data_IF_702890064682
#
_entry.id   IF_702890064682
#
_cell.length_a   1.000
_cell.length_b   1.000
_cell.length_c   1.000
_cell.angle_alpha   90.00
_cell.angle_beta   90.00
_cell.angle_gamma   90.00
#
_symmetry.space_group_name_H-M   'P 1'
#
loop_
_entity.id
_entity.type
_entity.pdbx_description
1 polymer ?
#
# COMPACT_ATOMS: atom_id res chain seq x y z
N UNK A 1 -38.63 5.24 -10.55
CA UNK A 1 -37.17 4.92 -10.58
C UNK A 1 -36.84 3.67 -9.69
N UNK A 2 -37.24 2.24 -10.50
CA UNK A 2 -36.99 1.07 -9.71
C UNK A 2 -35.40 1.57 -8.92
N UNK A 3 -34.73 1.58 -7.61
CA UNK A 3 -33.54 1.40 -7.63
C UNK A 3 -33.30 0.36 -7.40
N UNK A 4 -32.05 0.27 -8.82
CA UNK A 4 -30.95 -1.62 -8.81
C UNK A 4 -30.44 -2.01 -7.56
N UNK A 5 -31.11 -2.68 -7.53
CA UNK A 5 -30.83 -3.71 -6.01
C UNK A 5 -28.80 -4.11 -6.67
N UNK A 6 -28.54 -3.33 -5.71
CA UNK A 6 -27.09 -3.39 -6.00
C UNK A 6 -25.80 -4.58 -4.53
N UNK A 7 -25.28 -5.45 -4.61
CA UNK A 7 -24.33 -5.89 -3.80
C UNK A 7 -23.19 -5.85 -3.57
N UNK A 8 -22.41 -5.77 -2.27
CA UNK A 8 -21.29 -5.50 -2.01
C UNK A 8 -20.27 -6.85 -2.72
N UNK A 9 -19.20 -6.34 -3.60
CA UNK A 9 -18.28 -8.05 -3.42
C UNK A 9 -17.82 -7.79 -2.62
N UNK A 10 -17.24 -9.33 -2.19
CA UNK A 10 -16.33 -9.55 -1.16
C UNK A 10 -15.32 -9.03 -0.92
N UNK A 11 -14.32 -9.58 -3.06
CA UNK A 11 -13.32 -9.97 -3.46
C UNK A 11 -12.83 -8.08 -3.75
N UNK A 12 -13.57 -7.82 -4.53
CA UNK A 12 -13.12 -6.32 -5.13
C UNK A 12 -13.82 -5.25 -4.29
N UNK A 13 -14.40 -5.30 -2.97
CA UNK A 13 -15.52 -4.25 -2.29
C UNK A 13 -16.14 -3.30 -3.53
N UNK A 14 -16.80 -3.57 -4.40
CA UNK A 14 -17.78 -2.83 -5.53
C UNK A 14 -18.99 -3.16 -5.03
N UNK A 15 -19.79 -2.21 -5.26
CA UNK A 15 -21.13 -2.54 -4.84
C UNK A 15 -21.49 -2.59 -6.69
N UNK A 16 -22.19 -4.00 -7.03
CA UNK A 16 -22.67 -4.32 -8.34
C UNK A 16 -23.88 -4.82 -8.54
N UNK A 17 -24.33 -4.53 -9.33
CA UNK A 17 -26.18 -4.96 -9.63
C UNK A 17 -25.75 -6.64 -9.56
N UNK A 18 -27.15 -7.19 -9.61
CA UNK A 18 -27.53 -8.64 -9.39
C UNK A 18 -26.99 -9.44 -11.02
N UNK A 19 -26.88 -8.86 -11.79
CA UNK A 19 -26.55 -9.89 -12.99
C UNK A 19 -24.76 -9.87 -12.74
N UNK A 20 -24.15 -9.22 -11.75
CA UNK A 20 -22.58 -9.29 -11.72
C UNK A 20 -22.14 -10.93 -10.58
N UNK A 21 -23.42 -11.19 -10.25
CA UNK A 21 -23.73 -12.57 -8.87
C UNK A 21 -24.29 -13.53 -10.20
N UNK A 22 -23.40 -14.78 -9.54
CA UNK A 22 -24.60 -16.12 -9.79
C UNK A 22 -25.69 -16.25 -9.00
N UNK A 23 -27.05 -16.93 -9.66
CA UNK A 23 -27.87 -17.08 -8.70
C UNK A 23 -27.84 -17.90 -7.39
N UNK A 24 -26.83 -18.55 -7.75
CA UNK A 24 -26.17 -19.52 -6.15
C UNK A 24 -25.50 -18.54 -5.32
N UNK A 25 -24.88 -17.27 -5.66
CA UNK A 25 -24.12 -16.64 -5.17
C UNK A 25 -25.23 -15.61 -4.37
N UNK A 26 -25.68 -14.42 -5.39
CA UNK A 26 -26.81 -13.56 -5.06
C UNK A 26 -27.56 -13.82 -3.61
N UNK A 27 -27.93 -15.21 -3.06
CA UNK A 27 -28.69 -15.64 -2.40
C UNK A 27 -27.52 -15.66 -0.51
N UNK A 28 -26.35 -15.72 -0.47
CA UNK A 28 -25.37 -15.51 0.24
C UNK A 28 -24.96 -14.60 0.88
N UNK A 29 -24.89 -13.99 2.22
CA UNK A 29 -24.31 -13.74 2.69
C UNK A 29 -23.00 -12.37 2.36
N UNK A 30 -22.13 -13.51 2.16
CA UNK A 30 -20.71 -13.65 1.46
C UNK A 30 -20.96 -13.98 -0.10
N UNK A 31 -20.72 -12.84 -0.51
CA UNK A 31 -20.92 -13.13 -2.47
C UNK A 31 -19.22 -12.42 -3.21
N UNK A 32 -18.82 -13.05 -4.53
CA UNK A 32 -18.27 -12.62 -5.23
C UNK A 32 -18.40 -12.30 -6.43
N UNK A 33 -18.32 -10.86 -7.02
CA UNK A 33 -19.13 -11.23 -9.08
C UNK A 33 -18.53 -12.04 -9.19
N UNK A 34 -19.07 -12.46 -10.53
CA UNK A 34 -18.91 -13.46 -11.74
C UNK A 34 -16.59 -13.17 -12.24
N UNK A 35 -16.82 -11.76 -12.19
CA UNK A 35 -15.35 -11.30 -12.93
C UNK A 35 -14.46 -12.02 -11.72
N UNK A 36 -14.61 -11.19 -9.93
CA UNK A 36 -13.71 -11.74 -9.47
C UNK A 36 -13.31 -13.65 -8.95
N UNK A 37 -14.82 -14.57 -9.50
CA UNK A 37 -14.44 -15.80 -9.78
C UNK A 37 -13.50 -16.66 -10.72
N UNK A 38 -14.03 -15.71 -11.94
CA UNK A 38 -13.29 -16.00 -12.92
C UNK A 38 -12.09 -15.51 -12.58
N UNK A 39 -11.24 -13.84 -12.00
CA UNK A 39 -9.99 -14.33 -11.95
C UNK A 39 -9.46 -15.10 -10.77
N UNK A 40 -10.31 -15.33 -9.71
CA UNK A 40 -9.19 -16.55 -9.22
C UNK A 40 -9.11 -17.70 -9.97
N UNK A 41 -10.26 -18.33 -10.82
CA UNK A 41 -9.95 -19.56 -11.77
C UNK A 41 -9.27 -19.41 -12.22
N UNK A 42 -8.58 -18.58 -13.08
CA UNK A 42 -7.61 -18.32 -13.80
C UNK A 42 -6.65 -17.02 -13.69
N UNK A 43 -6.09 -17.04 -12.69
CA UNK A 43 -4.75 -16.09 -11.63
C UNK A 43 -4.49 -15.63 -13.34
N UNK A 44 -4.13 -14.24 -13.07
CA UNK A 44 -2.96 -13.94 -14.44
C UNK A 44 -1.72 -14.67 -14.66
N UNK A 45 -1.51 -14.97 -15.64
CA UNK A 45 -0.20 -15.80 -16.18
C UNK A 45 1.11 -14.64 -16.30
N UNK A 46 1.67 -14.82 -15.33
CA UNK A 46 2.36 -13.88 -15.36
C UNK A 46 4.05 -15.03 -15.57
N UNK A 47 4.26 -14.40 -16.98
CA UNK A 47 5.50 -14.88 -17.75
C UNK A 47 6.70 -14.77 -17.23
N UNK A 48 6.66 -13.08 -16.92
CA UNK A 48 8.39 -12.73 -16.40
C UNK A 48 8.85 -13.46 -15.90
N UNK A 49 9.85 -13.58 -15.48
CA UNK A 49 10.67 -14.26 -14.53
C UNK A 49 10.69 -13.71 -13.53
N UNK A 50 11.15 -12.31 -13.67
CA UNK A 50 11.29 -11.38 -13.00
C UNK A 50 10.66 -10.98 -11.62
N UNK A 51 8.86 -10.87 -12.53
CA UNK A 51 7.69 -10.73 -11.82
C UNK A 51 7.15 -11.99 -11.01
N UNK A 52 7.65 -13.32 -11.65
CA UNK A 52 7.69 -14.33 -10.88
C UNK A 52 8.11 -14.42 -9.48
N UNK A 53 9.28 -14.10 -9.43
CA UNK A 53 10.46 -13.87 -8.42
C UNK A 53 9.85 -13.00 -7.30
N UNK A 54 9.27 -11.63 -8.02
CA UNK A 54 9.08 -10.94 -6.85
C UNK A 54 7.46 -11.34 -6.25
N UNK A 55 6.71 -12.53 -6.90
CA UNK A 55 5.54 -12.64 -6.15
C UNK A 55 6.29 -14.08 -5.20
N UNK A 56 6.65 -14.80 -5.75
CA UNK A 56 7.37 -16.04 -4.36
C UNK A 56 7.96 -15.06 -3.40
N UNK A 57 8.44 -13.77 -3.83
CA UNK A 57 9.15 -13.18 -2.25
C UNK A 57 7.94 -12.75 -1.66
N UNK A 58 7.03 -11.86 -2.42
CA UNK A 58 5.70 -11.40 -1.17
C UNK A 58 5.08 -12.77 -0.63
N UNK A 59 4.77 -13.51 -1.29
CA UNK A 59 4.01 -15.00 -0.44
C UNK A 59 5.04 -15.58 0.54
N UNK A 60 6.20 -15.51 0.53
CA UNK A 60 7.30 -15.71 1.81
C UNK A 60 6.73 -15.05 2.72
N UNK A 61 7.22 -13.49 2.29
CA UNK A 61 7.04 -13.13 3.50
C UNK A 61 5.77 -13.00 4.24
N UNK A 62 4.91 -12.66 3.18
CA UNK A 62 3.34 -13.16 3.79
C UNK A 62 3.12 -14.20 5.02
N UNK A 63 3.54 -15.60 4.23
CA UNK A 63 4.07 -16.74 4.91
C UNK A 63 4.43 -16.74 6.55
N UNK A 64 5.56 -15.97 6.83
CA UNK A 64 6.44 -15.52 7.49
C UNK A 64 6.05 -14.58 8.54
N UNK A 65 5.77 -13.90 7.85
CA UNK A 65 5.27 -12.42 9.01
C UNK A 65 3.50 -12.50 9.07
N UNK A 66 2.98 -12.83 8.52
CA UNK A 66 1.46 -12.88 8.60
C UNK A 66 0.88 -11.34 9.54
N UNK A 67 0.54 -11.22 10.40
CA UNK A 67 0.35 -9.58 11.06
C UNK A 67 1.40 -9.34 12.06
N UNK A 68 2.20 -10.64 12.34
CA UNK A 68 3.34 -10.15 13.32
C UNK A 68 4.48 -8.88 13.69
N UNK A 69 4.07 -8.12 12.27
CA UNK A 69 5.35 -6.71 12.16
C UNK A 69 4.12 -5.42 12.29
N UNK A 70 2.55 -5.62 12.53
CA UNK A 70 1.79 -4.33 12.86
C UNK A 70 2.26 -3.83 13.66
N UNK A 71 2.65 -3.76 15.12
CA UNK A 71 2.84 -2.65 16.25
C UNK A 71 4.65 -2.35 15.85
N UNK A 72 5.40 -3.24 14.56
CA UNK A 72 7.02 -2.68 14.72
C UNK A 72 6.69 -1.44 13.97
N UNK A 73 8.03 -0.50 14.37
CA UNK A 73 8.65 0.50 13.61
C UNK A 73 9.60 -0.19 12.67
N UNK A 74 9.70 0.55 11.57
CA UNK A 74 11.44 0.29 10.91
C UNK A 74 11.75 1.49 10.71
N UNK A 75 13.07 1.63 10.68
CA UNK A 75 13.98 2.74 10.43
C UNK A 75 14.30 2.67 9.12
N UNK A 76 14.01 3.27 7.71
CA UNK A 76 14.08 3.27 6.45
C UNK A 76 15.47 3.70 6.36
N UNK A 77 15.34 5.18 6.17
CA UNK A 77 16.39 6.27 6.32
C UNK A 77 16.62 6.80 7.92
N UNK A 78 17.15 7.96 7.76
CA UNK A 78 17.45 8.75 9.17
C UNK A 78 16.19 9.99 9.19
N UNK A 79 15.28 10.17 8.14
CA UNK A 79 14.13 10.79 8.31
C UNK A 79 12.72 9.91 7.83
N UNK A 80 13.02 9.00 7.65
CA UNK A 80 11.72 8.33 6.93
C UNK A 80 11.71 6.49 7.98
N UNK A 81 10.00 6.36 8.52
CA UNK A 81 10.06 4.70 8.87
C UNK A 81 8.85 4.48 8.73
N UNK A 82 8.99 3.62 8.46
CA UNK A 82 7.44 2.71 8.54
C UNK A 82 7.14 1.55 9.32
N UNK A 83 5.81 1.97 9.21
CA UNK A 83 5.60 0.66 10.25
C UNK A 83 3.57 0.49 10.04
N UNK A 84 2.92 -0.08 11.17
CA UNK A 84 1.57 -0.58 10.93
C UNK A 84 0.70 0.35 11.89
N UNK A 85 -0.34 0.30 12.39
CA UNK A 85 -0.92 0.84 12.82
C UNK A 85 -0.89 0.46 14.49
N UNK A 86 -0.02 1.17 15.17
CA UNK A 86 0.92 1.19 16.37
C UNK A 86 -0.46 1.70 17.23
N UNK A 87 -0.41 0.11 18.34
CA UNK A 87 -2.03 0.42 19.65
C UNK A 87 -0.89 0.65 20.57
N UNK A 88 -0.17 0.33 21.47
CA UNK A 88 0.88 0.40 22.35
C UNK A 88 1.48 1.83 22.56
N UNK A 89 1.24 2.38 23.55
CA UNK A 89 2.62 3.64 23.61
C UNK A 89 3.95 2.94 24.31
N UNK A 90 4.23 2.09 24.14
CA UNK A 90 5.46 1.41 24.04
C UNK A 90 6.08 1.51 22.44
N UNK A 91 5.38 0.83 21.81
CA UNK A 91 5.25 1.26 20.45
C UNK A 91 5.41 2.40 19.58
N UNK A 92 5.03 3.41 20.05
CA UNK A 92 4.63 4.64 19.71
C UNK A 92 6.35 5.23 20.39
N UNK A 93 6.64 4.92 21.42
CA UNK A 93 7.76 5.24 22.05
C UNK A 93 9.66 5.16 20.91
N UNK A 94 9.09 3.90 20.21
CA UNK A 94 10.52 3.78 18.78
C UNK A 94 9.72 5.49 17.58
N UNK A 95 9.23 6.19 17.55
CA UNK A 95 8.62 7.00 17.48
C UNK A 95 9.32 8.65 18.18
N UNK A 96 9.77 8.48 19.26
CA UNK A 96 10.54 9.59 19.71
C UNK A 96 10.39 10.57 18.98
N UNK A 97 11.12 10.29 17.95
CA UNK A 97 11.97 11.83 16.75
C UNK A 97 11.06 11.92 15.86
N UNK A 98 10.03 11.00 15.75
CA UNK A 98 9.15 11.29 14.32
C UNK A 98 8.49 12.45 14.76
N UNK A 99 8.23 13.41 13.92
CA UNK A 99 7.90 14.78 14.02
C UNK A 99 6.21 14.79 13.34
N UNK A 100 5.89 14.26 12.84
CA UNK A 100 5.20 14.11 11.21
C UNK A 100 4.79 12.23 11.17
N UNK A 101 3.24 12.50 11.05
CA UNK A 101 3.05 11.53 10.23
C UNK A 101 1.86 11.09 9.12
N UNK A 102 2.01 10.02 8.44
CA UNK A 102 1.52 9.83 7.18
C UNK A 102 0.68 8.45 7.21
N UNK A 103 -0.91 8.84 7.36
CA UNK A 103 -1.91 7.50 7.19
C UNK A 103 -1.71 7.07 6.10
N UNK A 104 -1.08 6.01 5.10
CA UNK A 104 -1.57 5.65 3.95
C UNK A 104 -2.80 4.17 3.78
N UNK A 105 -3.51 5.24 4.81
CA UNK A 105 -4.74 4.28 5.01
C UNK A 105 -6.25 5.05 5.21
N UNK A 106 -7.25 4.74 5.40
CA UNK A 106 -8.19 5.19 6.04
C UNK A 106 -8.46 5.49 7.08
N UNK A 107 -9.11 6.52 7.91
CA UNK A 107 -8.72 7.37 9.30
C UNK A 107 -9.17 6.09 10.13
N UNK A 108 -10.01 5.33 9.85
CA UNK A 108 -10.11 4.58 11.08
C UNK A 108 -9.16 3.70 11.34
N UNK A 109 -8.25 3.60 10.78
CA UNK A 109 -6.45 2.94 10.88
C UNK A 109 -5.41 4.05 11.98
N UNK A 110 -6.31 5.27 11.90
CA UNK A 110 -5.27 5.78 12.67
C UNK A 110 -5.57 6.03 14.33
N UNK A 111 -5.18 5.19 15.02
CA UNK A 111 -5.19 4.90 16.28
C UNK A 111 -5.07 6.55 17.39
N UNK A 112 -5.66 6.08 18.27
CA UNK A 112 -5.86 7.19 19.59
C UNK A 112 -4.19 7.87 19.98
N UNK A 113 -3.17 7.00 19.76
CA UNK A 113 -2.25 6.94 20.43
C UNK A 113 -1.25 7.42 19.12
N UNK A 114 -1.21 7.11 17.67
CA UNK A 114 -0.70 8.12 16.90
C UNK A 114 -1.46 9.19 16.37
N UNK A 115 -2.39 9.62 17.04
CA UNK A 115 -3.50 10.45 16.64
C UNK A 115 -2.72 11.70 17.77
N UNK A 116 -2.72 11.02 19.15
CA UNK A 116 -2.24 11.60 20.44
C UNK A 116 -0.42 12.14 19.99
N UNK A 117 0.14 11.17 19.06
CA UNK A 117 1.51 11.30 18.55
C UNK A 117 1.95 12.50 17.80
N UNK A 118 0.97 12.76 16.73
CA UNK A 118 1.51 13.12 15.67
C UNK A 118 0.52 14.61 15.74
N UNK A 119 -0.31 15.12 16.56
CA UNK A 119 -1.54 15.58 16.58
C UNK A 119 -2.09 16.63 14.93
N UNK A 120 -1.59 17.73 14.80
CA UNK A 120 -1.77 18.52 13.69
C UNK A 120 -0.98 18.58 12.52
N UNK A 121 0.65 17.76 12.61
CA UNK A 121 1.27 16.98 12.00
C UNK A 121 1.10 15.74 10.65
N UNK A 122 -0.65 15.45 11.34
CA UNK A 122 -0.97 13.90 10.79
C UNK A 122 -1.70 13.94 9.22
N UNK A 123 -1.47 13.50 8.31
CA UNK A 123 -2.06 13.70 7.12
C UNK A 123 -2.38 12.10 7.00
N UNK A 124 -3.71 11.97 6.66
CA UNK A 124 -4.67 10.83 6.22
C UNK A 124 -4.85 10.99 4.67
N UNK A 125 -4.20 9.56 3.88
CA UNK A 125 -4.48 9.66 2.46
C UNK A 125 -5.28 8.77 2.00
N UNK A 126 -6.14 8.19 2.89
CA UNK A 126 -8.10 7.83 2.93
C UNK A 126 -7.70 6.68 1.56
N UNK A 127 -6.41 5.84 1.71
CA UNK A 127 -6.73 4.52 0.39
C UNK A 127 -7.19 3.50 1.57
N UNK A 128 -7.85 2.94 0.13
CA UNK A 128 -8.82 1.42 0.60
C UNK A 128 -7.48 0.80 0.63
N UNK A 129 -7.87 -0.66 1.24
CA UNK A 129 -6.73 -1.86 0.96
C UNK A 129 -7.10 -2.48 -0.21
N UNK A 130 -7.94 -2.45 -0.60
CA UNK A 130 -8.62 -2.56 -2.36
C UNK A 130 -8.97 -1.34 -2.66
N UNK A 131 -8.53 -0.29 -2.50
CA UNK A 131 -8.29 0.53 -3.54
C UNK A 131 -7.52 0.32 -5.19
N UNK A 132 -7.77 1.89 -5.73
CA UNK A 132 -7.31 1.57 -7.48
C UNK A 132 -6.38 1.91 -7.40
N UNK A 133 -4.89 1.98 -8.86
CA UNK A 133 -4.34 2.61 -9.18
C UNK A 133 -3.91 3.76 -9.45
N UNK A 134 -5.31 4.71 -9.41
CA UNK A 134 -5.73 5.58 -9.79
C UNK A 134 -5.70 6.94 -8.37
N UNK A 135 -5.81 5.66 -7.28
CA UNK A 135 -6.17 6.58 -5.92
C UNK A 135 -5.12 6.67 -5.28
N UNK A 136 -4.13 5.58 -5.72
CA UNK A 136 -2.53 5.67 -4.91
C UNK A 136 -1.65 6.76 -6.00
N UNK A 137 -1.68 6.93 -7.21
CA UNK A 137 -1.13 7.98 -8.11
C UNK A 137 -1.57 8.98 -7.47
N UNK A 138 -3.22 9.84 -7.07
CA UNK A 138 -3.00 10.71 -6.57
C UNK A 138 -2.53 11.52 -5.18
N UNK A 139 -2.72 10.19 -4.34
CA UNK A 139 -2.26 10.09 -2.87
C UNK A 139 -0.75 10.44 -2.82
N UNK A 140 -0.08 9.49 -3.42
CA UNK A 140 1.89 9.71 -3.76
C UNK A 140 1.93 11.35 -3.89
N UNK A 141 1.48 12.22 -4.62
CA UNK A 141 1.12 13.64 -5.58
C UNK A 141 1.42 14.30 -3.65
N UNK A 142 -0.07 14.39 -2.86
CA UNK A 142 -0.01 14.28 -1.63
C UNK A 142 0.41 14.10 -0.38
N UNK A 143 0.97 12.85 -0.52
CA UNK A 143 1.97 12.12 0.20
C UNK A 143 3.61 13.18 0.10
N UNK A 144 4.05 13.48 -1.08
CA UNK A 144 5.08 13.92 -1.92
C UNK A 144 5.12 15.42 -1.19
N UNK A 145 4.23 16.12 -1.43
CA UNK A 145 4.50 17.29 -1.38
C UNK A 145 4.33 18.10 0.14
N UNK A 146 3.56 17.37 0.97
CA UNK A 146 3.38 17.65 2.84
C UNK A 146 4.78 16.63 3.03
N UNK A 147 5.25 15.91 2.65
CA UNK A 147 7.02 15.48 2.58
C UNK A 147 7.50 16.39 2.88
N UNK A 148 7.75 17.31 1.54
CA UNK A 148 8.91 18.01 1.32
C UNK A 148 8.50 19.26 2.20
N UNK A 149 7.27 19.83 2.64
CA UNK A 149 6.74 20.83 3.58
C UNK A 149 7.67 20.47 4.72
N UNK A 150 7.40 19.14 5.25
CA UNK A 150 7.44 19.04 6.51
C UNK A 150 9.43 18.75 6.66
N UNK A 151 10.15 18.18 5.96
CA UNK A 151 11.54 18.07 5.90
C UNK A 151 11.94 20.03 5.91
N UNK A 152 11.34 20.75 5.74
CA UNK A 152 11.71 22.04 5.28
C UNK A 152 12.37 22.37 7.10
N UNK A 153 11.64 21.50 8.36
CA UNK A 153 11.99 21.99 9.24
C UNK A 153 13.51 20.91 9.67
N UNK A 154 13.68 21.94 10.65
CA UNK A 154 15.34 21.19 11.20
C UNK A 154 14.96 19.57 11.95
N UNK A 155 15.44 18.78 11.60
CA UNK A 155 15.43 17.48 12.33
C UNK A 155 14.11 16.80 12.12
N UNK A 156 13.17 16.86 11.30
CA UNK A 156 12.07 16.26 10.61
C UNK A 156 12.46 14.85 10.42
N UNK A 157 11.17 14.19 11.11
CA UNK A 157 11.49 12.93 10.58
C UNK A 157 9.46 12.40 10.33
N UNK A 158 9.65 11.57 9.20
CA UNK A 158 8.01 11.12 8.91
C UNK A 158 8.05 9.63 9.44
N UNK A 159 6.83 9.32 9.98
CA UNK A 159 6.70 8.11 10.11
C UNK A 159 5.25 7.73 8.86
N UNK A 160 5.71 6.70 8.15
CA UNK A 160 4.27 6.36 7.01
C UNK A 160 3.69 4.93 7.27
N UNK A 161 3.03 5.16 8.33
CA UNK A 161 1.87 3.75 7.89
C UNK A 161 0.65 3.65 7.42
N UNK A 162 0.32 2.38 7.65
CA UNK A 162 -1.26 1.98 7.06
C UNK A 162 -1.86 0.69 8.51
N UNK A 163 -2.60 0.15 7.54
CA UNK A 163 -3.59 -1.07 8.83
C UNK A 163 -2.01 -1.79 9.45
N UNK A 164 -1.09 -2.84 8.52
CA UNK A 164 -0.25 -3.58 8.77
C UNK A 164 1.43 -3.40 8.67
N UNK A 165 1.53 -2.10 7.83
CA UNK A 165 2.50 -1.73 7.30
C UNK A 165 3.53 -2.59 6.09
N UNK A 166 2.66 -3.15 5.17
CA UNK A 166 3.01 -4.21 4.90
C UNK A 166 2.93 -3.86 2.74
N UNK A 167 1.77 -3.04 2.83
CA UNK A 167 1.29 -3.02 0.95
C UNK A 167 1.09 -1.12 0.77
N UNK A 168 0.38 -0.32 0.89
CA UNK A 168 0.31 0.69 1.07
C UNK A 168 1.26 1.82 1.43
N UNK A 169 1.07 1.78 2.68
CA UNK A 169 2.57 2.73 3.37
C UNK A 169 3.95 2.22 2.54
N UNK A 170 4.37 1.11 2.22
CA UNK A 170 5.39 1.01 1.53
C UNK A 170 5.42 1.12 0.21
N UNK A 171 4.20 1.76 -0.51
CA UNK A 171 3.91 2.15 -1.52
C UNK A 171 4.76 3.54 -1.49
N UNK A 172 4.31 4.07 -0.71
CA UNK A 172 4.41 6.24 -0.27
C UNK A 172 5.87 5.98 0.38
N UNK A 173 6.35 5.31 0.99
CA UNK A 173 7.66 5.17 1.14
C UNK A 173 8.37 5.24 0.20
N UNK A 174 8.20 4.02 -1.05
CA UNK A 174 9.31 4.07 -2.01
C UNK A 174 9.07 5.04 -3.07
N UNK A 175 7.81 5.78 -2.95
CA UNK A 175 7.88 7.01 -3.84
C UNK A 175 8.22 7.63 -3.20
N UNK A 176 8.47 8.40 -1.98
CA UNK A 176 8.95 9.39 -1.18
C UNK A 176 10.88 8.89 -1.39
N UNK A 177 11.29 8.06 -0.97
CA UNK A 177 12.49 7.59 -1.58
C UNK A 177 12.85 8.21 -3.36
N UNK A 178 12.13 7.44 -3.90
CA UNK A 178 12.49 8.16 -5.26
C UNK A 178 12.40 9.86 -5.68
N UNK A 179 11.53 10.29 -4.96
CA UNK A 179 11.21 11.79 -5.13
C UNK A 179 11.79 12.64 -4.28
N UNK A 180 12.54 12.30 -3.10
CA UNK A 180 13.05 13.43 -2.21
C UNK A 180 14.77 12.69 -2.04
N UNK A 181 14.72 11.73 -2.48
CA UNK A 181 16.28 11.06 -1.96
C UNK A 181 16.59 10.33 -3.21
N UNK A 182 16.22 10.37 -4.66
CA UNK A 182 16.31 10.83 -5.98
C UNK A 182 16.85 8.67 -5.93
N UNK A 183 16.57 8.00 -5.28
CA UNK A 183 16.67 6.64 -5.45
C UNK A 183 15.72 6.16 -6.50
N UNK A 184 16.61 4.89 -7.49
CA UNK A 184 15.31 4.34 -8.27
C UNK A 184 14.14 3.38 -7.40
N UNK A 185 13.29 3.03 -8.36
CA UNK A 185 12.51 2.47 -7.94
C UNK A 185 12.77 0.87 -7.51
N UNK A 186 13.94 0.26 -7.98
CA UNK A 186 14.61 -1.00 -7.78
C UNK A 186 15.46 -0.48 -6.16
N UNK A 187 16.17 -0.05 -6.28
CA UNK A 187 16.96 0.68 -4.95
C UNK A 187 16.14 1.18 -3.68
N UNK A 188 15.07 1.64 -4.36
CA UNK A 188 14.13 1.93 -3.04
C UNK A 188 13.10 0.88 -2.32
N UNK A 189 12.85 -0.27 -3.25
CA UNK A 189 12.39 -1.63 -3.12
C UNK A 189 12.96 -2.22 -1.91
N UNK A 190 14.70 -2.65 -2.74
CA UNK A 190 15.68 -3.39 -2.39
C UNK A 190 15.93 -2.64 -0.52
N UNK A 191 15.92 -1.19 -0.55
CA UNK A 191 16.40 -0.78 0.75
C UNK A 191 14.99 -0.70 1.83
N UNK A 192 13.58 -0.60 0.75
CA UNK A 192 12.67 -1.16 1.61
C UNK A 192 12.63 -2.87 2.28
N UNK A 193 12.79 -3.54 2.06
CA UNK A 193 12.91 -5.15 2.17
C UNK A 193 13.68 -5.40 2.98
N UNK A 194 14.93 -4.81 2.82
CA UNK A 194 16.34 -4.93 4.13
C UNK A 194 16.18 -4.42 5.23
N UNK A 195 15.08 -3.21 5.55
CA UNK A 195 14.30 -2.77 6.29
C UNK A 195 13.24 -3.07 7.24
N UNK A 196 12.45 -3.96 5.80
CA UNK A 196 11.30 -4.60 6.37
C UNK A 196 11.16 -5.80 5.72
N UNK A 197 11.63 -6.89 6.08
CA UNK A 197 11.56 -7.35 5.23
C UNK A 197 10.23 -8.45 5.01
N UNK A 198 9.00 -8.05 5.62
CA UNK A 198 7.66 -8.45 5.77
C UNK A 198 6.97 -7.52 4.62
N UNK A 199 7.80 -6.95 4.15
CA UNK A 199 6.89 -5.97 2.28
C UNK A 199 6.63 -6.36 1.66
N UNK A 200 4.81 -6.27 1.17
CA UNK A 200 4.48 -7.43 -0.36
C UNK A 200 3.47 -6.08 -1.06
N UNK A 201 4.15 -4.96 -1.43
CA UNK A 201 3.56 -4.15 -2.29
C UNK A 201 3.32 -4.53 -3.18
N UNK A 202 1.58 -4.11 -3.75
CA UNK A 202 1.00 -4.44 -4.96
C UNK A 202 0.44 -2.93 -5.93
N UNK A 203 1.59 -2.06 -5.55
CA UNK A 203 0.90 -1.19 -6.75
C UNK A 203 2.32 -0.54 -7.36
N UNK A 204 3.14 -1.83 -7.69
CA UNK A 204 4.24 -1.47 -8.61
C UNK A 204 4.15 -0.91 -9.71
N UNK A 205 2.93 -1.09 -10.60
CA UNK A 205 2.63 -0.53 -11.52
C UNK A 205 2.74 0.82 -11.58
N UNK A 206 1.60 1.38 -10.53
CA UNK A 206 2.24 3.18 -10.30
C UNK A 206 2.87 3.64 -9.89
N UNK A 207 4.11 2.77 -9.62
CA UNK A 207 5.45 3.20 -9.12
C UNK A 207 6.42 3.15 -10.21
N UNK A 208 6.24 2.53 -11.17
CA UNK A 208 7.13 2.34 -12.35
C UNK A 208 7.06 3.13 -13.70
N UNK A 209 5.66 3.51 -13.47
CA UNK A 209 5.27 4.38 -14.05
C UNK A 209 5.58 6.25 -13.36
N UNK A 210 5.12 5.73 -12.01
CA UNK A 210 5.80 7.45 -11.32
C UNK A 210 6.97 7.72 -11.44
N UNK A 211 8.33 6.55 -11.86
CA UNK A 211 9.92 6.74 -11.90
C UNK A 211 9.72 7.45 -13.16
N UNK A 212 9.01 6.86 -14.28
CA UNK A 212 9.01 8.04 -15.46
C UNK A 212 8.32 9.14 -15.38
N UNK A 213 7.47 9.40 -14.59
CA UNK A 213 6.89 10.63 -14.27
C UNK A 213 7.86 11.80 -13.56
N UNK A 214 8.94 11.45 -12.67
CA UNK A 214 9.79 11.76 -12.58
C UNK A 214 11.32 12.55 -13.37
N UNK A 215 10.82 12.38 -14.86
CA UNK A 215 11.89 12.24 -16.22
C UNK A 215 13.18 11.08 -16.16
N UNK A 216 12.93 9.71 -15.56
CA UNK A 216 13.51 8.81 -15.69
C UNK A 216 13.13 7.66 -16.34
N UNK A 217 14.30 6.42 -17.01
CA UNK A 217 13.51 4.87 -16.98
C UNK A 217 13.55 4.36 -16.41
N UNK A 218 12.37 3.61 -16.43
CA UNK A 218 11.89 2.56 -14.83
C UNK A 218 12.71 1.60 -15.09
N UNK A 219 13.38 1.56 -13.55
CA UNK A 219 14.17 0.59 -13.34
C UNK A 219 13.52 -1.00 -13.14
N UNK A 220 12.34 -0.86 -13.19
CA UNK A 220 11.64 -2.23 -13.34
C UNK A 220 10.70 -2.10 -13.86
N UNK A 221 11.09 -2.38 -15.44
CA UNK A 221 10.18 -2.07 -16.49
C UNK A 221 8.81 -3.37 -16.88
N UNK A 222 9.86 -4.68 -15.84
CA UNK A 222 8.45 -5.57 -15.82
C UNK A 222 7.43 -4.97 -15.44
N UNK A 223 7.11 -4.17 -14.36
CA UNK A 223 5.81 -3.66 -13.43
C UNK A 223 5.21 -3.07 -14.40
N UNK A 224 5.68 -2.23 -15.60
CA UNK A 224 4.67 -1.51 -16.29
C UNK A 224 3.71 -2.20 -17.02
N UNK A 225 4.34 -3.49 -17.35
CA UNK A 225 3.45 -4.15 -18.16
C UNK A 225 2.31 -5.72 -17.05
N UNK A 226 2.84 -5.27 -15.88
CA UNK A 226 2.40 -6.27 -14.48
C UNK A 226 0.65 -6.08 -14.36
N UNK A 227 0.08 -6.98 -14.22
CA UNK A 227 -1.42 -6.80 -13.25
C UNK A 227 -1.71 -5.78 -12.63
N UNK A 228 -2.92 -4.79 -12.44
CA UNK A 228 -2.88 -3.95 -12.19
C UNK A 228 -3.38 -4.86 -10.27
N UNK A 229 -2.89 -3.10 -9.48
CA UNK A 229 -2.85 -3.87 -8.24
C UNK A 229 -3.92 -4.81 -7.27
N UNK A 230 -5.13 -4.33 -8.09
CA UNK A 230 -6.01 -6.13 -7.23
C UNK A 230 -5.60 -6.98 -8.00
N UNK A 231 -5.31 -7.13 -8.97
CA UNK A 231 -4.47 -8.82 -9.86
C UNK A 231 -3.64 -9.28 -9.06
N UNK A 232 -2.80 -8.35 -8.65
CA UNK A 232 -1.34 -8.31 -8.48
C UNK A 232 -1.48 -8.81 -7.29
N UNK A 233 -1.98 -7.74 -6.47
CA UNK A 233 -2.68 -8.60 -4.83
C UNK A 233 -3.14 -9.92 -4.49
N UNK A 234 -3.58 -10.54 -5.62
CA UNK A 234 -4.32 -11.85 -5.68
C UNK A 234 -3.80 -12.92 -5.62
N UNK A 235 -2.54 -12.35 -6.07
CA UNK A 235 -1.11 -13.74 -6.23
C UNK A 235 -0.60 -13.97 -5.09
N UNK A 236 -0.50 -13.47 -3.90
CA UNK A 236 -0.08 -13.50 -2.10
C UNK A 236 -0.56 -12.89 -1.42
#
# INVERSE_FOLDING_TARGET
AISEIEKLCVSCAENLPKECFSASQWRKESSRCKNCIRASKNPPKISDPRLCAFVEECQRAKDVYQQSQTEVVSEITSWLHLGGALKHDSSVQELANATHGICAALERNVTPVLQKRFENNLMTLNLEDKGSDSDLADALKLAIAFAQEALQQPGCQIYVFCALGCNRSVAVVIALLMAIEGLSLDAALTLAREKRPAIRPKYMRVLADFEIQLGRESSRPEFLEAPDSKSLGTLY
#
